data_IF_877005344570
#
_entry.id   IF_877005344570
#
_cell.length_a   1.000
_cell.length_b   1.000
_cell.length_c   1.000
_cell.angle_alpha   90.00
_cell.angle_beta   90.00
_cell.angle_gamma   90.00
#
_symmetry.space_group_name_H-M   'P 1'
#
loop_
_entity.id
_entity.type
_entity.pdbx_description
1 polymer ?
#
# COMPACT_ATOMS: atom_id res chain seq x y z
N UNK A 1 -0.11 -0.69 -9.35
CA UNK A 1 -0.01 -0.14 -7.99
C UNK A 1 -0.58 0.83 -7.32
N UNK A 2 -1.76 1.41 -8.19
CA UNK A 2 -3.05 2.23 -7.63
C UNK A 2 -4.50 1.41 -7.72
N UNK A 3 -4.58 0.54 -7.78
CA UNK A 3 -5.71 -0.51 -8.35
C UNK A 3 -5.75 -1.71 -7.39
N UNK A 4 -7.20 -1.19 -6.27
CA UNK A 4 -7.50 -2.05 -5.42
C UNK A 4 -8.64 -3.21 -5.59
N UNK A 5 -8.30 -3.77 -5.30
CA UNK A 5 -9.25 -5.06 -5.29
C UNK A 5 -11.11 -4.84 -5.44
N UNK A 6 -11.22 -3.55 -4.22
CA UNK A 6 -12.50 -3.28 -3.98
C UNK A 6 -12.90 -2.60 -5.37
N UNK A 7 -12.22 -1.45 -6.22
CA UNK A 7 -12.63 -0.84 -7.38
C UNK A 7 -13.12 -2.21 -8.53
N UNK A 8 -12.20 -3.11 -7.95
CA UNK A 8 -11.98 -4.03 -9.62
C UNK A 8 -13.67 -4.90 -9.15
N UNK A 9 -13.89 -5.06 -8.49
CA UNK A 9 -15.25 -5.67 -7.48
C UNK A 9 -16.27 -4.91 -7.65
N UNK A 10 -16.28 -3.33 -7.48
CA UNK A 10 -17.28 -2.54 -7.59
C UNK A 10 -17.75 -2.21 -9.14
N UNK A 11 -16.50 -2.25 -10.23
CA UNK A 11 -16.77 -2.43 -11.29
C UNK A 11 -17.36 -3.62 -12.36
N UNK A 12 -16.68 -4.41 -11.57
CA UNK A 12 -17.41 -6.53 -12.26
C UNK A 12 -18.96 -5.70 -11.87
N UNK A 13 -19.07 -5.10 -10.48
CA UNK A 13 -20.80 -5.62 -10.28
C UNK A 13 -21.58 -4.52 -11.19
N UNK A 14 -20.84 -3.04 -11.03
CA UNK A 14 -21.58 -2.58 -11.97
C UNK A 14 -22.23 -2.85 -13.87
N UNK A 15 -21.10 -3.58 -14.02
CA UNK A 15 -21.15 -4.14 -15.45
C UNK A 15 -22.50 -5.20 -15.75
N UNK A 16 -22.29 -6.31 -14.26
CA UNK A 16 -23.21 -7.38 -14.12
C UNK A 16 -24.92 -6.58 -14.12
N UNK A 17 -24.92 -5.75 -13.00
CA UNK A 17 -26.25 -5.10 -13.23
C UNK A 17 -26.82 -4.07 -14.62
N UNK A 18 -26.19 -3.73 -15.58
CA UNK A 18 -26.60 -3.48 -16.88
C UNK A 18 -26.14 -4.40 -17.95
N UNK A 19 -26.42 -5.86 -17.31
CA UNK A 19 -26.54 -7.24 -18.47
C UNK A 19 -25.37 -7.62 -19.15
N UNK A 20 -24.03 -7.26 -18.84
CA UNK A 20 -22.85 -8.23 -19.34
C UNK A 20 -22.71 -9.37 -18.55
N UNK A 21 -23.05 -10.60 -19.51
CA UNK A 21 -22.89 -11.68 -18.86
C UNK A 21 -21.25 -12.07 -18.11
N UNK A 22 -20.51 -11.66 -18.76
CA UNK A 22 -18.90 -11.82 -18.28
C UNK A 22 -18.14 -10.68 -18.03
N UNK A 23 -18.58 -9.97 -17.11
CA UNK A 23 -17.71 -8.65 -16.79
C UNK A 23 -16.15 -8.75 -16.84
N UNK A 24 -15.53 -8.51 -17.43
CA UNK A 24 -14.10 -8.49 -17.11
C UNK A 24 -13.68 -6.87 -17.61
N UNK A 25 -12.28 -6.71 -16.84
CA UNK A 25 -11.74 -5.12 -16.73
C UNK A 25 -10.33 -5.34 -17.32
N UNK A 26 -9.40 -6.15 -17.06
CA UNK A 26 -8.40 -6.32 -17.62
C UNK A 26 -7.37 -5.88 -16.97
N UNK A 27 -8.09 -5.77 -15.73
CA UNK A 27 -6.92 -5.21 -14.57
C UNK A 27 -6.40 -5.97 -13.76
N UNK A 28 -5.24 -6.00 -12.98
CA UNK A 28 -5.05 -6.46 -11.83
C UNK A 28 -4.99 -5.77 -10.70
N UNK A 29 -5.23 -6.37 -9.37
CA UNK A 29 -5.01 -5.58 -7.96
C UNK A 29 -4.19 -5.43 -8.01
N UNK A 30 -3.64 -4.20 -6.95
CA UNK A 30 -2.05 -4.32 -6.11
C UNK A 30 -1.81 -5.37 -4.75
N UNK A 31 -2.26 -6.17 -4.89
CA UNK A 31 -2.21 -7.25 -3.47
C UNK A 31 -0.49 -7.58 -3.17
N UNK A 32 -0.32 -7.92 -4.66
CA UNK A 32 0.93 -8.73 -5.01
C UNK A 32 2.01 -7.72 -4.27
N UNK A 33 1.74 -6.27 -5.14
CA UNK A 33 2.93 -5.22 -5.14
C UNK A 33 2.83 -4.91 -3.10
N UNK A 34 1.20 -5.03 -3.12
CA UNK A 34 1.02 -4.49 -1.16
C UNK A 34 2.50 -5.54 -0.31
N UNK A 35 2.16 -6.63 -0.50
CA UNK A 35 2.93 -7.79 0.25
C UNK A 35 4.56 -7.33 -0.27
N UNK A 36 4.88 -7.28 -1.77
CA UNK A 36 6.16 -7.32 -1.75
C UNK A 36 6.86 -5.63 -1.01
N UNK A 37 6.25 -4.60 -1.16
CA UNK A 37 6.78 -3.67 -0.89
C UNK A 37 6.40 -3.22 0.71
N UNK A 38 5.52 -3.91 1.33
CA UNK A 38 5.67 -3.82 2.61
C UNK A 38 6.59 -4.54 3.72
N UNK A 39 7.34 -5.94 2.81
CA UNK A 39 8.56 -6.46 3.17
C UNK A 39 9.45 -5.87 2.90
N UNK A 40 9.94 -5.31 2.38
CA UNK A 40 10.95 -4.48 1.82
C UNK A 40 11.50 -3.29 2.53
N UNK A 41 10.26 -2.59 2.76
CA UNK A 41 10.27 -1.04 4.00
C UNK A 41 10.58 -1.88 4.91
N UNK A 42 9.86 -2.49 5.54
CA UNK A 42 10.41 -3.55 6.73
C UNK A 42 12.37 -3.55 7.43
N UNK A 43 12.16 -4.40 6.01
CA UNK A 43 13.49 -4.80 6.16
C UNK A 43 14.47 -3.67 5.66
N UNK A 44 14.17 -2.81 4.72
CA UNK A 44 15.32 -1.50 4.23
C UNK A 44 15.20 -0.62 5.79
N UNK A 45 14.11 -0.32 6.34
CA UNK A 45 14.24 0.53 7.48
C UNK A 45 15.17 -0.27 8.84
N UNK A 46 15.30 -1.20 9.12
CA UNK A 46 15.38 -2.06 10.01
C UNK A 46 17.54 -2.01 9.89
N UNK A 47 17.64 -2.58 8.19
CA UNK A 47 18.93 -2.26 8.04
C UNK A 47 19.72 -0.84 8.00
N UNK A 48 18.86 -0.24 7.68
CA UNK A 48 19.21 1.32 7.92
C UNK A 48 19.39 1.78 9.53
N UNK A 49 18.74 1.40 10.44
CA UNK A 49 18.58 1.70 11.57
C UNK A 49 20.12 0.86 11.94
N UNK A 50 19.90 -0.26 12.16
CA UNK A 50 21.24 -1.46 12.76
C UNK A 50 22.26 -0.81 11.68
N UNK A 51 22.86 -0.16 10.98
CA UNK A 51 23.91 0.59 10.03
C UNK A 51 24.07 2.09 10.56
N UNK A 52 22.95 2.86 10.67
CA UNK A 52 23.37 4.05 11.51
C UNK A 52 23.29 4.47 12.66
N UNK A 53 23.08 3.59 13.82
CA UNK A 53 22.77 3.67 15.33
C UNK A 53 23.45 2.50 16.07
N UNK A 54 24.48 1.72 15.36
CA UNK A 54 24.85 0.54 15.96
C UNK A 54 25.04 0.31 17.65
N UNK A 55 24.90 1.61 18.30
CA UNK A 55 24.75 0.65 19.59
C UNK A 55 23.60 0.90 20.26
N UNK A 56 22.32 1.07 19.63
CA UNK A 56 21.06 1.17 19.85
C UNK A 56 20.84 -0.17 20.03
N UNK A 57 19.99 -0.69 21.65
CA UNK A 57 19.41 -1.94 21.32
C UNK A 57 18.18 -2.65 20.48
N UNK A 58 18.12 -3.81 20.22
CA UNK A 58 17.92 -3.99 19.34
C UNK A 58 16.24 -3.88 20.02
N UNK A 59 15.37 -3.95 20.88
CA UNK A 59 14.26 -3.16 21.62
C UNK A 59 14.09 -1.73 20.76
N UNK A 60 15.02 -0.64 20.92
CA UNK A 60 14.86 0.33 20.47
C UNK A 60 15.11 0.42 18.61
N UNK A 61 15.73 -0.42 17.97
CA UNK A 61 15.70 -0.62 17.04
C UNK A 61 13.86 -0.77 16.11
N UNK A 62 14.08 -1.92 17.01
CA UNK A 62 12.27 -2.52 16.86
C UNK A 62 10.97 -1.38 16.99
N UNK A 63 11.14 -0.53 18.41
CA UNK A 63 10.08 1.09 18.58
C UNK A 63 10.66 1.37 17.61
N UNK A 64 11.68 2.14 16.61
CA UNK A 64 11.80 3.07 15.49
C UNK A 64 11.14 1.99 14.27
N UNK A 65 11.40 1.14 14.11
CA UNK A 65 10.98 0.61 12.79
C UNK A 65 9.23 0.29 12.89
N UNK A 66 8.89 -0.16 13.71
CA UNK A 66 7.21 -0.16 14.11
C UNK A 66 6.64 1.04 14.09
N UNK A 67 7.09 1.85 14.47
CA UNK A 67 6.73 3.73 14.16
C UNK A 67 6.75 3.96 13.13
N UNK A 68 8.01 3.89 12.20
CA UNK A 68 8.10 4.37 10.87
C UNK A 68 7.59 3.54 9.90
N UNK A 69 7.11 2.31 10.06
CA UNK A 69 6.34 0.99 9.34
C UNK A 69 4.92 1.50 9.46
N UNK A 70 4.71 1.85 11.02
CA UNK A 70 3.06 1.84 11.29
C UNK A 70 1.97 2.38 10.40
N UNK A 71 0.98 2.28 9.98
CA UNK A 71 0.34 2.32 9.62
C UNK A 71 -0.71 3.69 9.36
N UNK A 72 -0.31 4.59 10.39
CA UNK A 72 -0.58 6.01 10.65
C UNK A 72 0.83 6.82 9.47
N UNK A 73 1.89 6.17 10.00
CA UNK A 73 2.99 7.07 9.51
C UNK A 73 2.90 6.47 7.56
N UNK A 74 2.70 5.22 7.43
CA UNK A 74 2.84 4.91 5.87
C UNK A 74 1.71 5.97 4.95
N UNK A 75 0.15 5.93 6.03
CA UNK A 75 -0.86 6.71 5.35
C UNK A 75 -0.52 7.99 5.15
N UNK A 76 0.03 8.86 6.36
CA UNK A 76 0.50 9.99 6.37
C UNK A 76 1.56 10.48 5.54
N UNK A 77 2.82 9.35 5.13
CA UNK A 77 3.29 10.01 3.81
C UNK A 77 3.02 9.67 2.54
N UNK A 78 2.00 9.05 2.53
CA UNK A 78 0.94 8.50 0.87
C UNK A 78 0.06 9.51 0.80
N UNK A 79 -0.50 10.52 1.56
CA UNK A 79 -1.37 11.15 1.56
C UNK A 79 -0.44 12.60 1.43
N UNK A 80 0.41 12.99 1.12
CA UNK A 80 0.89 13.65 0.83
C UNK A 80 2.04 13.85 -0.40
N UNK A 81 2.03 12.87 -0.74
CA UNK A 81 2.46 12.68 -2.58
C UNK A 81 1.42 12.68 -3.43
N UNK A 82 -0.08 12.55 -3.17
CA UNK A 82 -0.88 12.89 -3.89
C UNK A 82 -1.43 11.23 -4.43
N UNK A 83 -0.87 10.62 -3.74
CA UNK A 83 -2.08 9.10 -3.70
C UNK A 83 -3.73 9.05 -3.30
N UNK A 84 -4.08 10.17 -3.01
CA UNK A 84 -5.17 10.07 -2.63
C UNK A 84 -6.14 10.81 -3.83
N UNK A 85 -5.52 10.95 -5.23
CA UNK A 85 -6.05 11.92 -6.42
C UNK A 85 -6.24 10.68 -7.20
N UNK A 86 -5.13 9.47 -6.91
CA UNK A 86 -4.99 8.27 -8.42
C UNK A 86 -5.42 7.26 -8.18
N UNK A 87 -5.47 6.98 -6.80
CA UNK A 87 -6.00 5.31 -6.39
C UNK A 87 -7.44 5.35 -7.18
N UNK A 88 -7.65 4.23 -7.26
CA UNK A 88 -8.93 3.20 -7.57
C UNK A 88 -9.27 2.68 -6.70
N UNK A 89 -10.56 3.09 -5.88
CA UNK A 89 -11.00 2.04 -5.35
C UNK A 89 -12.57 2.31 -5.01
N UNK A 90 -13.29 1.61 -4.30
CA UNK A 90 -14.63 1.43 -4.25
C UNK A 90 -15.41 2.51 -3.71
N UNK A 91 -14.19 3.17 -2.49
CA UNK A 91 -15.29 4.27 -1.39
C UNK A 91 -13.86 5.31 -1.62
N UNK A 92 -14.70 6.31 -0.95
CA UNK A 92 -14.28 7.75 -1.22
C UNK A 92 -14.99 8.48 0.14
N UNK A 93 -14.15 8.96 1.25
CA UNK A 93 -12.92 9.34 1.16
C UNK A 93 -12.22 8.25 1.72
N UNK A 94 -10.84 7.99 1.22
CA UNK A 94 -9.78 6.95 1.33
C UNK A 94 -9.32 7.02 2.55
N UNK A 95 -9.36 5.68 3.80
CA UNK A 95 -8.62 5.58 4.66
C UNK A 95 -7.67 5.13 4.63
N UNK A 96 -7.35 5.22 5.75
CA UNK A 96 -6.00 5.02 6.51
C UNK A 96 -5.05 3.53 5.63
N UNK A 97 -5.85 2.61 5.82
CA UNK A 97 -5.47 1.36 5.29
C UNK A 97 -4.75 1.30 3.73
N UNK A 98 -5.87 2.01 3.07
CA UNK A 98 -5.62 2.15 1.64
C UNK A 98 -4.85 3.07 1.38
N UNK A 99 -4.34 3.92 2.14
CA UNK A 99 -3.53 4.91 1.67
C UNK A 99 -2.16 4.05 2.09
N UNK A 100 -1.88 3.36 2.92
CA UNK A 100 -0.74 2.54 3.78
C UNK A 100 -0.70 1.84 2.55
N UNK A 101 -1.44 1.00 2.18
CA UNK A 101 -1.59 0.11 1.17
C UNK A 101 -1.01 0.58 -0.23
N UNK A 102 -1.39 1.69 -0.37
CA UNK A 102 -0.98 2.12 -1.64
C UNK A 102 0.12 2.17 -1.92
N UNK A 103 0.86 3.04 -0.63
CA UNK A 103 2.33 3.32 -0.51
C UNK A 103 3.45 2.07 -0.72
N UNK A 104 2.78 1.07 0.60
CA UNK A 104 3.73 -0.55 -0.19
C UNK A 104 3.55 -0.83 -1.69
N UNK A 105 2.31 -0.27 -2.05
CA UNK A 105 2.31 -1.02 -3.76
C UNK A 105 2.99 -0.15 -4.50
N UNK A 106 3.55 1.19 -3.97
CA UNK A 106 4.55 1.83 -4.75
C UNK A 106 5.56 1.39 -4.58
N UNK A 107 5.71 1.30 -3.70
CA UNK A 107 7.43 0.71 -3.21
C UNK A 107 7.39 -0.68 -4.27
N UNK A 108 6.34 -1.78 -3.40
CA UNK A 108 6.60 -2.88 -4.68
C UNK A 108 6.56 -2.45 -6.18
N UNK A 109 6.01 -1.69 -6.79
CA UNK A 109 6.41 -1.69 -8.06
C UNK A 109 7.33 -1.14 -8.47
N UNK A 110 8.35 -0.30 -7.93
CA UNK A 110 9.47 0.47 -8.11
C UNK A 110 10.88 -0.59 -8.12
N UNK A 111 10.46 -1.22 -7.22
CA UNK A 111 11.69 -2.28 -7.31
C UNK A 111 11.84 -3.74 -8.44
N UNK A 112 10.49 -3.83 -9.16
CA UNK A 112 10.03 -4.59 -10.06
C UNK A 112 10.72 -3.48 -11.73
#
# INVERSE_FOLDING_TARGET
AFTHRSFIAQEEQKQAEVGIEQPELGLSDNGELIALGGGLINQYVEAFLLTALPKLPQEGIGAIVGHLTSEASLAHVSSHLGTKDIILAATFPVDQTLLADTIKAVVGALQR
#
